data_IF_134041478112
#
_entry.id   IF_134041478112
#
_cell.length_a   1.000
_cell.length_b   1.000
_cell.length_c   1.000
_cell.angle_alpha   90.00
_cell.angle_beta   90.00
_cell.angle_gamma   90.00
#
_symmetry.space_group_name_H-M   'P 1'
#
loop_
_entity.id
_entity.type
_entity.pdbx_description
1 polymer ?
#
# COMPACT_ATOMS: atom_id res chain seq x y z
N UNK A 1 -29.90 -2.16 3.78
CA UNK A 1 -28.92 -2.78 4.90
C UNK A 1 -29.01 -2.31 6.43
N UNK A 2 -28.98 -3.00 7.17
CA UNK A 2 -29.26 -2.70 8.27
C UNK A 2 -28.13 -3.02 9.47
N UNK A 3 -27.04 -2.70 9.61
CA UNK A 3 -25.65 -2.84 10.02
C UNK A 3 -25.76 -1.67 11.38
N UNK A 4 -25.86 -2.56 12.71
CA UNK A 4 -26.19 -1.89 14.21
C UNK A 4 -24.65 -1.37 14.41
N UNK A 5 -24.93 0.10 14.79
CA UNK A 5 -23.50 1.29 14.37
C UNK A 5 -22.96 1.05 16.19
N UNK A 6 -22.29 0.95 16.64
CA UNK A 6 -22.31 1.59 18.07
C UNK A 6 -22.32 3.71 17.59
N UNK A 7 -23.37 4.30 19.00
CA UNK A 7 -23.98 5.59 19.20
C UNK A 7 -22.18 6.22 18.26
N UNK A 8 -21.13 6.09 19.11
CA UNK A 8 -19.82 6.83 18.90
C UNK A 8 -19.90 6.64 17.16
N UNK A 9 -19.65 5.62 16.58
CA UNK A 9 -19.53 5.71 14.45
C UNK A 9 -21.09 6.22 14.13
N UNK A 10 -22.12 6.36 14.51
CA UNK A 10 -22.93 6.92 14.06
C UNK A 10 -22.96 8.85 14.46
N UNK A 11 -22.53 9.16 15.07
CA UNK A 11 -21.95 10.13 15.28
C UNK A 11 -20.93 10.90 14.73
N UNK A 12 -19.77 10.11 14.37
CA UNK A 12 -19.57 10.50 13.61
C UNK A 12 -19.12 10.11 11.71
N UNK A 13 -20.31 9.48 11.58
CA UNK A 13 -20.44 9.60 10.22
C UNK A 13 -21.74 10.06 10.08
N UNK A 14 -22.19 11.09 10.51
CA UNK A 14 -23.31 12.13 10.57
C UNK A 14 -22.58 13.40 10.70
N UNK A 15 -21.57 13.44 11.29
CA UNK A 15 -20.74 14.59 11.41
C UNK A 15 -19.83 14.63 9.77
N UNK A 16 -19.62 13.90 9.46
CA UNK A 16 -19.03 13.60 8.19
C UNK A 16 -19.68 13.80 7.10
N UNK A 17 -21.16 13.69 7.22
CA UNK A 17 -21.90 14.32 6.18
C UNK A 17 -22.11 15.53 6.41
N UNK A 18 -22.83 16.20 7.53
CA UNK A 18 -22.90 17.54 7.99
C UNK A 18 -21.37 18.57 7.43
N UNK A 19 -20.26 18.15 7.26
CA UNK A 19 -19.30 19.18 7.25
C UNK A 19 -19.29 18.77 5.51
N UNK A 20 -19.57 18.00 4.67
CA UNK A 20 -20.16 18.09 3.35
C UNK A 20 -19.35 16.85 2.69
N UNK A 21 -18.26 15.95 3.49
CA UNK A 21 -17.58 15.33 3.24
C UNK A 21 -17.86 14.04 2.44
N UNK A 22 -19.16 13.67 2.90
CA UNK A 22 -19.92 12.90 2.08
C UNK A 22 -21.19 13.21 1.55
N UNK A 23 -21.69 12.88 0.57
CA UNK A 23 -23.13 13.02 0.30
C UNK A 23 -24.23 12.59 1.51
N UNK A 24 -24.10 11.31 2.02
CA UNK A 24 -25.12 10.63 2.83
C UNK A 24 -24.31 9.64 3.61
N UNK A 25 -24.45 9.34 4.75
CA UNK A 25 -24.60 8.12 5.78
C UNK A 25 -23.77 7.23 4.83
N UNK A 26 -24.88 6.43 4.12
CA UNK A 26 -24.51 5.09 3.03
C UNK A 26 -23.28 5.33 2.16
N UNK A 27 -23.06 6.09 1.51
CA UNK A 27 -21.39 6.61 1.40
C UNK A 27 -20.55 6.74 1.97
N UNK A 28 -20.78 7.16 3.14
CA UNK A 28 -19.25 7.25 3.91
C UNK A 28 -18.89 6.23 4.46
N UNK A 29 -20.15 4.50 4.54
CA UNK A 29 -20.21 3.15 4.87
C UNK A 29 -19.33 2.64 3.94
N UNK A 30 -19.73 2.59 2.54
CA UNK A 30 -19.46 2.08 1.24
C UNK A 30 -18.13 2.07 1.10
N UNK A 31 -17.49 3.77 1.27
CA UNK A 31 -16.39 3.92 1.37
C UNK A 31 -15.59 3.53 2.58
N UNK A 32 -15.87 3.63 3.60
CA UNK A 32 -15.22 2.89 4.43
C UNK A 32 -14.92 1.06 4.17
N UNK A 33 -16.14 0.31 3.73
CA UNK A 33 -15.56 -0.82 3.66
C UNK A 33 -14.69 -1.18 2.50
N UNK A 34 -14.71 0.24 1.45
CA UNK A 34 -14.08 -0.26 0.22
C UNK A 34 -12.55 -0.12 0.79
N UNK A 35 -12.49 0.76 1.29
CA UNK A 35 -10.97 1.22 2.24
C UNK A 35 -10.51 0.16 3.21
N UNK A 36 -11.35 -0.77 3.65
CA UNK A 36 -10.86 -1.71 4.58
C UNK A 36 -10.45 -2.86 3.84
N UNK A 37 -11.53 -2.78 2.78
CA UNK A 37 -11.04 -4.54 1.37
C UNK A 37 -9.69 -4.33 0.75
N UNK A 38 -9.34 -2.73 0.17
CA UNK A 38 -8.30 -2.18 -0.47
C UNK A 38 -7.25 -2.30 0.94
N UNK A 39 -6.90 -2.22 1.81
CA UNK A 39 -6.15 -2.86 3.69
C UNK A 39 -5.71 -3.77 3.63
N UNK A 40 -6.74 -4.87 3.55
CA UNK A 40 -6.93 -6.56 3.71
C UNK A 40 -5.61 -6.91 2.42
N UNK A 41 -5.95 -6.20 1.10
CA UNK A 41 -5.50 -6.97 -0.24
C UNK A 41 -3.75 -6.28 -0.11
N UNK A 42 -3.77 -4.76 0.61
CA UNK A 42 -1.96 -4.72 0.69
C UNK A 42 -1.53 -5.39 1.95
N UNK A 43 -2.14 -5.64 3.03
CA UNK A 43 -1.21 -6.37 4.03
C UNK A 43 -1.33 -7.88 3.25
N UNK A 44 -2.11 -8.29 2.65
CA UNK A 44 -2.04 -10.00 1.92
C UNK A 44 -0.94 -9.90 1.01
N UNK A 45 -0.63 -8.70 0.12
CA UNK A 45 0.71 -8.45 -0.69
C UNK A 45 2.07 -8.36 -0.22
N UNK A 46 1.64 -7.65 1.16
CA UNK A 46 3.01 -7.02 1.96
C UNK A 46 3.68 -8.30 2.72
N UNK A 47 2.33 -9.50 3.49
CA UNK A 47 2.91 -10.55 4.07
C UNK A 47 3.87 -11.42 2.99
N UNK A 48 3.23 -11.85 1.48
CA UNK A 48 3.51 -12.69 0.69
C UNK A 48 4.94 -12.09 0.03
N UNK A 49 5.56 -10.51 0.15
CA UNK A 49 6.40 -10.15 -0.14
C UNK A 49 7.48 -10.61 0.92
N UNK A 50 7.08 -10.42 1.90
CA UNK A 50 8.04 -10.70 3.30
C UNK A 50 8.29 -11.95 3.24
N UNK A 51 7.23 -13.40 2.99
CA UNK A 51 7.24 -14.64 3.27
C UNK A 51 8.08 -15.13 2.06
N UNK A 52 8.15 -14.84 0.47
CA UNK A 52 9.30 -14.59 -0.34
C UNK A 52 10.57 -14.23 -0.04
N UNK A 53 10.78 -12.76 0.71
CA UNK A 53 12.39 -12.31 0.98
C UNK A 53 12.85 -13.24 2.05
N UNK A 54 11.77 -13.59 2.73
CA UNK A 54 12.93 -14.83 3.62
C UNK A 54 12.99 -16.56 2.84
N UNK A 55 12.43 -17.22 2.16
CA UNK A 55 12.54 -17.58 1.01
C UNK A 55 13.71 -17.29 0.25
N UNK A 56 14.04 -16.48 0.02
CA UNK A 56 14.66 -15.66 -0.63
C UNK A 56 16.37 -15.69 -0.08
N UNK A 57 16.13 -15.21 1.22
CA UNK A 57 17.13 -15.38 2.70
C UNK A 57 18.11 -16.71 2.51
N UNK A 58 16.79 -17.41 3.09
CA UNK A 58 17.08 -19.49 3.43
C UNK A 58 17.75 -19.84 2.51
N UNK A 59 17.48 -19.24 1.22
CA UNK A 59 18.21 -20.22 0.00
C UNK A 59 19.27 -19.97 -0.90
N UNK A 60 19.86 -18.28 0.13
CA UNK A 60 20.98 -17.86 -0.76
C UNK A 60 20.56 -17.13 -1.75
N UNK A 61 19.55 -16.51 -2.18
CA UNK A 61 19.16 -15.76 -3.36
C UNK A 61 19.38 -14.81 -2.72
N UNK A 62 20.10 -14.04 -1.74
CA UNK A 62 20.48 -12.70 -2.00
C UNK A 62 22.04 -12.20 -2.21
N UNK A 63 22.08 -11.20 -2.72
CA UNK A 63 23.34 -10.09 -2.90
C UNK A 63 23.50 -9.21 -2.46
N UNK A 64 25.13 -9.13 -2.42
CA UNK A 64 25.45 -7.70 -1.46
C UNK A 64 25.10 -6.34 -1.69
N UNK A 65 24.89 -5.72 -0.83
CA UNK A 65 23.97 -4.16 -1.12
C UNK A 65 25.61 -3.64 -2.14
N UNK A 66 26.40 -3.35 -1.55
CA UNK A 66 27.36 -3.27 -2.32
C UNK A 66 27.61 -3.25 -3.80
N UNK A 67 27.54 -4.50 -3.47
CA UNK A 67 27.06 -5.65 -5.47
C UNK A 67 26.02 -4.92 -6.03
N UNK A 68 24.95 -4.26 -5.58
CA UNK A 68 23.80 -3.74 -6.16
C UNK A 68 24.31 -2.36 -6.86
N UNK A 69 24.43 -1.31 -5.73
CA UNK A 69 24.59 -0.17 -5.77
C UNK A 69 26.23 0.02 -6.61
N UNK A 70 27.02 -1.12 -6.85
CA UNK A 70 28.30 -0.94 -8.08
C UNK A 70 27.33 -1.07 -9.25
N UNK A 71 26.54 -2.33 -9.39
CA UNK A 71 26.03 -2.52 -10.57
C UNK A 71 24.95 -1.46 -10.91
N UNK A 72 24.44 -0.43 -10.35
CA UNK A 72 23.41 0.37 -9.90
C UNK A 72 24.36 1.65 -11.04
N UNK A 73 25.82 2.19 -10.15
CA UNK A 73 26.21 3.09 -10.89
C UNK A 73 26.75 2.93 -11.85
N UNK A 74 27.22 1.86 -12.43
CA UNK A 74 27.77 1.49 -13.82
C UNK A 74 26.78 1.58 -14.97
N UNK A 75 25.34 1.19 -14.59
CA UNK A 75 24.51 1.51 -15.41
C UNK A 75 24.14 2.66 -15.65
N UNK A 76 24.03 3.17 -14.51
CA UNK A 76 23.56 5.05 -14.68
C UNK A 76 24.60 5.61 -15.29
N UNK A 77 25.99 5.32 -15.39
CA UNK A 77 27.16 6.04 -16.31
C UNK A 77 27.22 5.38 -17.73
N UNK A 78 26.16 3.97 -17.70
CA UNK A 78 26.21 4.04 -19.13
C UNK A 78 25.16 4.78 -20.01
N UNK A 79 24.03 5.00 -19.24
CA UNK A 79 22.70 6.07 -19.96
C UNK A 79 23.25 6.93 -19.99
N UNK A 80 24.20 8.31 -19.40
CA UNK A 80 24.59 9.04 -19.34
C UNK A 80 25.86 9.07 -20.47
N UNK A 81 26.35 8.05 -20.52
CA UNK A 81 27.78 8.40 -22.08
C UNK A 81 26.69 7.39 -23.21
N UNK A 82 25.55 7.44 -23.50
CA UNK A 82 24.67 7.11 -24.40
C UNK A 82 24.26 8.52 -24.71
N UNK A 83 23.49 9.14 -23.86
CA UNK A 83 22.35 10.36 -23.64
C UNK A 83 23.26 11.62 -24.37
N UNK A 84 25.05 11.79 -24.58
CA UNK A 84 26.14 12.51 -24.84
C UNK A 84 26.58 12.25 -26.52
N UNK A 85 25.79 11.35 -27.28
CA UNK A 85 26.45 10.94 -28.20
C UNK A 85 25.66 11.63 -29.15
#
# INVERSE_FOLDING_TARGET
MNIPLSKHQADWIAEQVRIGRYASEIEAIENAVAAKIADEEDVRLLREKLRRSEEDVATGRVVSSDEVFDRLRRRIEAIAAEGRK
#
